data_IF_976619845308
#
_entry.id   IF_976619845308
#
_cell.length_a   1.000
_cell.length_b   1.000
_cell.length_c   1.000
_cell.angle_alpha   90.00
_cell.angle_beta   90.00
_cell.angle_gamma   90.00
#
_symmetry.space_group_name_H-M   'P 1'
#
loop_
_entity.id
_entity.type
_entity.pdbx_description
1 polymer ?
#
# COMPACT_ATOMS: atom_id res chain seq x y z
N UNK A 1 -3.42 -6.68 22.20
CA UNK A 1 -4.08 -6.22 20.78
C UNK A 1 -2.73 -5.53 20.21
N UNK A 2 -2.44 -5.57 19.36
CA UNK A 2 -1.35 -5.98 18.16
C UNK A 2 -0.44 -4.67 18.28
N UNK A 3 0.68 -4.88 18.18
CA UNK A 3 1.67 -3.95 18.97
C UNK A 3 2.32 -2.60 17.20
N UNK A 4 1.48 -2.61 17.10
CA UNK A 4 0.77 -1.51 16.17
C UNK A 4 1.54 -0.02 16.47
N UNK A 5 1.04 0.73 17.25
CA UNK A 5 0.84 1.85 17.46
C UNK A 5 2.08 2.76 18.31
N UNK A 6 3.24 2.44 17.95
CA UNK A 6 4.39 3.04 18.58
C UNK A 6 5.06 4.09 17.89
N UNK A 7 4.81 4.95 17.36
CA UNK A 7 5.72 6.18 16.93
C UNK A 7 6.02 5.89 15.15
N UNK A 8 6.64 5.03 15.19
CA UNK A 8 7.15 4.24 13.55
C UNK A 8 5.98 4.48 13.02
N UNK A 9 4.83 4.05 13.52
CA UNK A 9 3.44 3.89 12.73
C UNK A 9 3.00 5.19 11.77
N UNK A 10 3.01 6.34 12.50
CA UNK A 10 2.28 7.58 11.85
C UNK A 10 2.66 7.31 9.88
N UNK A 11 3.64 7.13 9.59
CA UNK A 11 3.90 7.14 8.32
C UNK A 11 3.98 6.45 7.91
N UNK A 12 3.56 5.14 8.40
CA UNK A 12 3.03 3.92 7.93
C UNK A 12 1.58 3.99 7.57
N UNK A 13 0.82 4.55 8.98
CA UNK A 13 -0.48 4.80 9.12
C UNK A 13 -0.60 5.79 7.54
N UNK A 14 -0.15 6.82 7.33
CA UNK A 14 -0.54 7.88 6.87
C UNK A 14 -0.46 7.61 5.03
N UNK A 15 0.88 6.15 4.65
CA UNK A 15 0.80 5.55 3.53
C UNK A 15 -0.55 4.78 3.51
N UNK A 16 -0.43 4.05 4.09
CA UNK A 16 -1.99 3.10 3.86
C UNK A 16 -3.27 3.92 3.33
N UNK A 17 -3.43 4.87 4.56
CA UNK A 17 -4.70 6.06 4.45
C UNK A 17 -4.34 6.98 2.74
N UNK A 18 -3.09 7.18 2.28
CA UNK A 18 -3.33 7.40 1.12
C UNK A 18 -3.41 6.23 -0.12
N UNK A 19 -2.70 5.39 0.52
CA UNK A 19 -3.27 4.23 -0.34
C UNK A 19 -4.80 3.89 -0.51
N UNK A 20 -4.95 3.81 0.22
CA UNK A 20 -6.80 3.92 0.87
C UNK A 20 -7.64 5.01 0.00
N UNK A 21 -7.36 5.84 -0.07
CA UNK A 21 -7.66 7.44 -1.04
C UNK A 21 -7.62 7.37 -2.24
N UNK A 22 -6.06 6.98 -2.72
CA UNK A 22 -6.19 6.65 -3.90
C UNK A 22 -7.01 5.51 -4.85
N UNK A 23 -7.14 4.37 -3.78
CA UNK A 23 -7.94 3.44 -4.97
C UNK A 23 -9.59 4.02 -5.13
N UNK A 24 -9.46 4.64 -3.85
CA UNK A 24 -11.60 5.16 -3.78
C UNK A 24 -11.68 5.99 -5.12
N UNK A 25 -10.24 7.13 -4.92
CA UNK A 25 -10.39 7.99 -5.73
C UNK A 25 -10.34 7.96 -7.41
N UNK A 26 -9.39 6.49 -7.48
CA UNK A 26 -9.60 5.75 -8.98
C UNK A 26 -10.29 4.72 -9.43
N UNK A 27 -10.80 4.78 -10.45
CA UNK A 27 -11.69 3.80 -11.12
C UNK A 27 -10.62 2.27 -11.43
N UNK A 28 -9.19 2.59 -11.77
CA UNK A 28 -8.27 1.64 -11.95
C UNK A 28 -7.47 1.60 -10.66
N UNK A 29 -7.64 0.66 -9.94
CA UNK A 29 -6.29 0.01 -8.34
C UNK A 29 -5.41 0.17 -9.01
N UNK A 30 -4.70 -0.17 -10.41
CA UNK A 30 -2.97 -0.19 -10.67
C UNK A 30 -2.44 1.24 -10.47
N UNK A 31 -3.45 2.08 -10.76
CA UNK A 31 -3.22 3.63 -10.95
C UNK A 31 -2.61 4.27 -9.37
N UNK A 32 -3.63 3.42 -8.22
CA UNK A 32 -3.09 3.88 -7.21
C UNK A 32 -1.80 4.21 -6.06
N UNK A 33 -0.53 3.26 -6.64
CA UNK A 33 0.46 3.83 -6.38
C UNK A 33 1.34 4.59 -6.78
N UNK A 34 1.32 5.22 -8.26
CA UNK A 34 1.91 6.13 -8.83
C UNK A 34 1.24 7.64 -7.43
N UNK A 35 0.39 7.68 -7.57
CA UNK A 35 -0.40 9.11 -6.94
C UNK A 35 0.06 8.99 -5.32
N UNK A 36 0.09 7.58 -4.42
CA UNK A 36 0.57 7.57 -3.05
C UNK A 36 2.10 8.14 -3.28
N UNK A 37 2.89 7.70 -4.26
CA UNK A 37 4.51 7.63 -4.42
C UNK A 37 4.72 9.62 -4.37
N UNK A 38 4.25 10.09 -5.37
CA UNK A 38 4.18 11.36 -5.91
C UNK A 38 3.76 12.22 -5.04
N UNK A 39 2.59 11.78 -4.18
CA UNK A 39 1.92 12.47 -2.90
C UNK A 39 3.05 12.76 -1.97
N UNK A 40 3.43 11.51 -1.65
CA UNK A 40 4.48 11.36 -0.57
C UNK A 40 5.89 11.52 -0.34
N UNK A 41 6.25 11.42 -2.07
CA UNK A 41 7.49 11.97 -2.16
C UNK A 41 8.54 10.54 -2.28
N UNK A 42 7.82 8.84 -2.58
CA UNK A 42 8.34 7.81 -2.32
C UNK A 42 9.13 7.47 -3.08
N UNK A 43 10.17 7.17 -2.83
CA UNK A 43 11.09 6.36 -3.79
C UNK A 43 10.37 4.88 -4.09
N UNK A 44 10.77 4.36 -5.47
CA UNK A 44 9.72 2.84 -5.59
C UNK A 44 10.75 1.65 -4.56
N UNK A 45 11.67 1.71 -3.83
CA UNK A 45 12.04 0.97 -3.01
C UNK A 45 11.86 1.00 -1.77
N UNK A 46 11.12 2.05 -1.01
CA UNK A 46 10.21 2.61 -0.22
C UNK A 46 8.95 2.12 -0.34
N UNK A 47 8.26 2.19 -1.76
CA UNK A 47 6.95 1.91 -1.46
C UNK A 47 7.00 0.35 -1.86
N UNK A 48 8.26 -0.11 -2.29
CA UNK A 48 8.21 -1.69 -1.82
C UNK A 48 8.09 -2.21 -0.79
N UNK A 49 8.89 -1.25 0.26
CA UNK A 49 8.82 -2.16 1.62
C UNK A 49 7.64 -1.77 2.08
N UNK A 50 7.29 -0.52 1.70
CA UNK A 50 5.59 -0.67 2.62
C UNK A 50 4.23 -1.43 1.82
N UNK A 51 4.76 -1.85 0.93
CA UNK A 51 3.71 -2.84 0.52
C UNK A 51 3.96 -4.06 1.25
N UNK A 52 5.23 -4.72 0.94
CA UNK A 52 5.52 -5.92 1.86
C UNK A 52 4.89 -5.89 2.89
N UNK A 53 5.41 -5.00 4.08
CA UNK A 53 4.72 -4.69 5.15
C UNK A 53 3.54 -4.47 5.38
N UNK A 54 2.55 -3.78 4.74
CA UNK A 54 1.47 -4.19 4.86
C UNK A 54 0.65 -5.50 4.46
N UNK A 55 0.94 -6.30 3.55
CA UNK A 55 0.91 -7.31 2.87
C UNK A 55 0.80 -8.72 4.18
N UNK A 56 2.34 -8.60 4.66
CA UNK A 56 2.86 -9.50 5.69
C UNK A 56 1.68 -9.13 7.27
N UNK A 57 1.03 -7.70 7.28
CA UNK A 57 0.61 -7.04 8.40
C UNK A 57 -1.01 -7.66 8.46
N UNK A 58 -1.81 -8.36 6.68
CA UNK A 58 -2.51 -8.41 6.49
C UNK A 58 -3.43 -7.52 6.78
N UNK A 59 -3.04 -6.04 6.16
CA UNK A 59 -3.45 -5.27 6.16
C UNK A 59 -4.41 -5.09 4.33
N UNK A 60 -3.50 -5.61 3.18
CA UNK A 60 -4.00 -5.43 1.83
C UNK A 60 -3.57 -7.03 1.31
N UNK A 61 -4.18 -7.83 0.31
CA UNK A 61 -4.13 -8.68 -0.31
C UNK A 61 -2.64 -8.74 -1.32
N UNK A 62 -2.30 -9.95 -1.78
CA UNK A 62 -1.36 -10.05 -2.36
C UNK A 62 -2.61 -10.51 -3.79
N UNK A 63 -1.89 -9.63 -4.97
CA UNK A 63 -2.32 -10.02 -6.38
C UNK A 63 -2.32 -11.79 -6.63
N UNK A 64 -3.48 -12.24 -6.77
CA UNK A 64 -3.26 -13.51 -7.05
C UNK A 64 -2.54 -14.02 -7.95
N UNK A 65 -1.92 -12.96 -9.14
CA UNK A 65 -1.56 -13.15 -10.42
C UNK A 65 -0.17 -12.23 -10.57
N UNK A 66 1.03 -12.45 -10.55
CA UNK A 66 2.23 -11.59 -10.80
C UNK A 66 2.92 -10.88 -9.65
N UNK A 67 2.52 -11.71 -8.16
CA UNK A 67 2.68 -10.47 -7.37
C UNK A 67 4.52 -10.20 -7.27
N UNK A 68 5.42 -11.16 -7.69
CA UNK A 68 6.92 -10.80 -7.92
C UNK A 68 6.91 -9.80 -8.97
N UNK A 69 6.48 -9.87 -10.01
CA UNK A 69 6.71 -9.02 -11.11
C UNK A 69 6.56 -7.45 -10.51
N UNK A 70 5.89 -7.33 -9.57
CA UNK A 70 5.63 -5.84 -9.38
C UNK A 70 6.17 -5.55 -8.42
N UNK A 71 7.41 -5.82 -7.76
CA UNK A 71 8.70 -5.83 -6.77
C UNK A 71 9.71 -5.47 -7.70
N UNK A 72 9.51 -5.80 -8.97
CA UNK A 72 10.68 -5.34 -9.23
C UNK A 72 11.04 -3.90 -9.65
N UNK A 73 11.91 -3.30 -10.34
CA UNK A 73 12.12 -1.88 -10.52
C UNK A 73 10.82 -1.53 -11.40
N UNK A 74 10.21 -0.12 -11.60
CA UNK A 74 9.81 0.15 -12.57
C UNK A 74 8.16 -0.61 -12.74
N UNK A 75 7.99 -1.91 -11.58
CA UNK A 75 6.40 -2.27 -11.91
C UNK A 75 5.71 -1.82 -10.50
N UNK A 76 6.08 -1.51 -9.60
CA UNK A 76 5.31 -1.23 -7.85
C UNK A 76 4.42 -0.15 -8.41
N UNK A 77 4.52 0.85 -9.31
CA UNK A 77 3.69 2.15 -9.84
C UNK A 77 2.40 1.18 -10.53
N UNK A 78 2.37 -0.21 -11.03
CA UNK A 78 1.01 -0.47 -11.33
C UNK A 78 0.88 -1.99 -10.55
N UNK A 79 0.97 -1.87 -9.06
CA UNK A 79 0.66 -2.63 -8.34
C UNK A 79 -0.94 -2.77 -7.87
N UNK A 80 -1.50 -3.53 -8.36
CA UNK A 80 -2.75 -3.67 -8.03
C UNK A 80 -3.24 -3.11 -6.38
N UNK A 81 -3.58 -2.67 -5.59
CA UNK A 81 -3.66 -2.11 -4.24
C UNK A 81 -5.47 -2.70 -4.09
N UNK A 82 -5.29 -3.73 -3.08
CA UNK A 82 -6.55 -4.48 -2.60
C UNK A 82 -6.66 -4.76 -1.34
N UNK A 83 -7.64 -3.62 -0.67
CA UNK A 83 -7.55 -3.48 1.08
C UNK A 83 -8.72 -5.14 1.50
N UNK A 84 -7.68 -5.32 3.04
CA UNK A 84 -8.21 -6.25 3.51
C UNK A 84 -9.70 -6.20 4.56
N UNK A 85 -10.84 -6.84 4.94
CA UNK A 85 -11.47 -5.97 6.06
C UNK A 85 -10.64 -5.90 7.39
N UNK A 86 -9.57 -6.20 7.58
CA UNK A 86 -8.76 -5.64 8.54
C UNK A 86 -7.81 -4.12 8.59
N UNK A 87 -7.07 -4.23 6.63
CA UNK A 87 -6.87 -3.13 6.46
C UNK A 87 -7.86 -1.87 6.57
N UNK A 88 -9.34 -2.30 5.70
CA UNK A 88 -10.45 -1.24 5.70
C UNK A 88 -10.80 -0.38 7.18
N UNK A 89 -10.42 -1.61 8.41
CA UNK A 89 -10.85 -0.85 9.47
C UNK A 89 -9.68 -0.13 10.39
N UNK A 90 -8.27 0.07 9.87
CA UNK A 90 -7.64 0.72 10.03
C UNK A 90 -7.64 2.30 9.54
N UNK A 91 -7.89 1.84 8.21
CA UNK A 91 -8.20 3.38 7.06
C UNK A 91 -9.40 3.95 7.26
N UNK A 92 -10.53 3.33 8.03
CA UNK A 92 -12.02 4.10 8.06
C UNK A 92 -12.31 4.21 9.37
#
# INVERSE_FOLDING_TARGET
>A
MSAILDTGNEKCLNVLREMYNAQIASFYPDYAMPKVMDKLGLAEEEAIQYVEFFLDQGLIKKPAHKASFFYRPGYIQSFPVTFTARGLSVVK
#
